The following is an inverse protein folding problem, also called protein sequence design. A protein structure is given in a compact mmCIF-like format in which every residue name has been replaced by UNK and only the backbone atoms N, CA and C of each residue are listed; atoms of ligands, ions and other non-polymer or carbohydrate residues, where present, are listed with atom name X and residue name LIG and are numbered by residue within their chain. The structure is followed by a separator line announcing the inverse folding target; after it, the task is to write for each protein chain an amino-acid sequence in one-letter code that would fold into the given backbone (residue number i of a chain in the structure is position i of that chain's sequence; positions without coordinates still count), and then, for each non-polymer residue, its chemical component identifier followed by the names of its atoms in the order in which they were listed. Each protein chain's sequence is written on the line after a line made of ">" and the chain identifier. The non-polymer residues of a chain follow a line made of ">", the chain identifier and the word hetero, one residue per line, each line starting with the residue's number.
data_IF_923461117037
#
_entry.id   IF_923461117037
#
_cell.length_a   1.000
_cell.length_b   1.000
_cell.length_c   1.000
_cell.angle_alpha   90.00
_cell.angle_beta   90.00
_cell.angle_gamma   90.00
#
_symmetry.space_group_name_H-M   'P 1'
#
loop_
_entity.id
_entity.type
_entity.pdbx_description
1 polymer ?
#
# COMPACT_ATOMS: atom_id res chain seq x y z
N UNK A 1 12.66 -33.21 21.38
CA UNK A 1 12.81 -34.36 20.15
C UNK A 1 13.46 -34.73 19.57
N UNK A 2 14.57 -35.95 19.57
CA UNK A 2 15.40 -36.45 19.14
C UNK A 2 16.10 -36.48 17.58
N UNK A 3 17.27 -36.16 17.46
CA UNK A 3 17.27 -36.66 16.16
C UNK A 3 16.77 -37.80 15.17
N UNK A 4 17.07 -39.07 15.73
CA UNK A 4 15.98 -40.28 15.23
C UNK A 4 14.91 -40.36 14.98
N UNK A 5 14.00 -39.57 15.87
CA UNK A 5 12.62 -39.33 15.83
C UNK A 5 12.77 -37.90 15.07
N UNK A 6 12.81 -37.38 14.34
CA UNK A 6 12.84 -36.21 13.24
C UNK A 6 13.33 -37.62 11.80
N UNK A 7 14.30 -37.74 11.92
CA UNK A 7 14.63 -38.68 10.91
C UNK A 7 13.86 -40.10 10.33
N UNK A 8 12.79 -40.53 11.70
CA UNK A 8 12.35 -41.99 11.31
C UNK A 8 10.79 -40.82 10.55
N UNK A 9 10.59 -40.10 11.87
CA UNK A 9 9.57 -38.82 11.16
C UNK A 9 9.66 -39.00 9.13
N UNK A 10 10.62 -38.08 8.98
CA UNK A 10 11.29 -38.13 7.30
C UNK A 10 10.78 -39.82 6.55
N UNK A 11 11.20 -40.31 6.87
CA UNK A 11 10.99 -41.84 6.36
C UNK A 11 10.31 -42.55 6.69
N UNK A 12 9.37 -42.39 7.08
CA UNK A 12 8.16 -42.53 7.61
C UNK A 12 6.85 -41.54 6.51
N UNK A 13 7.40 -40.55 6.29
CA UNK A 13 6.63 -40.08 5.51
C UNK A 13 6.68 -39.84 4.27
N UNK A 14 7.99 -40.18 3.67
CA UNK A 14 8.64 -40.48 2.78
C UNK A 14 7.62 -41.82 1.71
N UNK A 15 7.98 -42.62 2.98
CA UNK A 15 7.10 -43.87 2.15
C UNK A 15 5.70 -44.31 2.30
N UNK A 16 5.63 -42.64 2.80
CA UNK A 16 3.39 -42.77 3.53
C UNK A 16 3.37 -41.95 1.63
N UNK A 17 4.47 -41.63 0.84
CA UNK A 17 3.83 -41.04 -0.21
C UNK A 17 4.29 -41.89 -1.34
N UNK A 18 5.30 -42.78 -1.28
CA UNK A 18 5.04 -43.65 -2.32
C UNK A 18 3.82 -44.43 -2.51
N UNK A 19 3.57 -44.35 -1.34
CA UNK A 19 2.31 -45.38 -1.35
C UNK A 19 0.74 -44.36 -1.89
N UNK A 20 0.65 -42.94 -1.62
CA UNK A 20 -0.23 -42.40 -2.16
C UNK A 20 0.15 -40.71 -2.73
N UNK A 21 0.91 -40.73 -3.44
CA UNK A 21 1.41 -39.50 -4.42
C UNK A 21 0.34 -37.87 -4.24
N UNK A 22 -0.99 -38.21 -4.28
CA UNK A 22 -2.24 -36.80 -4.14
C UNK A 22 -2.73 -36.53 -3.00
N UNK A 23 -2.03 -37.48 -1.79
CA UNK A 23 -2.59 -37.37 -0.19
C UNK A 23 -2.43 -36.01 -0.01
N UNK A 24 -3.25 -34.63 0.43
CA UNK A 24 -3.01 -33.89 0.67
C UNK A 24 -2.46 -33.57 2.45
N UNK A 25 -1.38 -33.94 2.44
CA UNK A 25 -0.74 -33.86 4.13
C UNK A 25 -0.05 -32.64 4.54
N UNK A 26 -0.48 -31.32 3.39
CA UNK A 26 -0.40 -30.32 3.41
C UNK A 26 0.46 -29.30 4.71
N UNK A 27 -0.33 -29.57 5.91
CA UNK A 27 -0.24 -29.27 7.00
C UNK A 27 0.94 -29.73 7.76
N UNK A 28 1.21 -30.62 8.29
CA UNK A 28 2.51 -32.09 8.66
C UNK A 28 3.66 -31.35 8.28
N UNK A 29 3.64 -31.10 6.90
CA UNK A 29 5.14 -30.86 6.29
C UNK A 29 5.49 -29.80 6.50
N UNK A 30 4.69 -28.77 6.14
CA UNK A 30 5.18 -27.13 6.24
C UNK A 30 5.47 -27.32 8.09
N UNK A 31 5.41 -28.09 9.28
CA UNK A 31 5.21 -27.54 10.28
C UNK A 31 6.22 -28.89 10.66
N UNK A 32 7.34 -29.81 9.96
CA UNK A 32 7.98 -30.88 10.17
C UNK A 32 9.52 -29.91 9.62
N UNK A 33 9.08 -29.56 8.39
CA UNK A 33 10.14 -28.48 7.88
C UNK A 33 10.88 -27.20 8.06
N UNK A 34 9.25 -26.69 9.11
CA UNK A 34 9.76 -25.63 10.08
C UNK A 34 10.82 -26.27 11.34
N UNK A 35 10.19 -27.13 11.90
CA UNK A 35 10.63 -27.56 13.28
C UNK A 35 12.09 -28.07 12.98
N UNK A 36 12.32 -28.47 11.47
CA UNK A 36 14.16 -29.02 10.94
C UNK A 36 14.66 -27.36 11.19
N UNK A 37 14.22 -26.39 10.57
CA UNK A 37 14.61 -25.71 10.32
C UNK A 37 15.11 -24.22 11.72
N UNK A 38 14.02 -24.98 12.94
CA UNK A 38 14.12 -24.45 14.20
C UNK A 38 15.13 -24.95 14.79
N UNK A 39 14.62 -26.03 14.49
CA UNK A 39 15.85 -27.29 15.14
C UNK A 39 17.62 -27.04 14.83
N UNK A 40 17.43 -26.70 13.40
CA UNK A 40 18.92 -26.58 12.94
C UNK A 40 19.39 -25.32 13.48
N UNK A 41 18.64 -24.08 13.80
CA UNK A 41 18.59 -22.97 14.27
C UNK A 41 18.83 -22.30 15.81
N UNK A 42 18.79 -23.32 16.37
CA UNK A 42 18.99 -23.77 17.69
C UNK A 42 20.24 -24.65 17.92
N UNK A 43 20.49 -25.77 16.90
CA UNK A 43 21.96 -26.30 16.88
C UNK A 43 23.47 -25.01 16.65
N UNK A 44 22.77 -24.06 15.77
CA UNK A 44 23.92 -23.37 15.30
C UNK A 44 23.80 -21.98 16.30
N UNK A 45 23.36 -21.77 16.84
CA UNK A 45 23.06 -20.42 17.73
C UNK A 45 23.51 -20.40 18.81
N UNK A 46 24.00 -21.89 18.99
CA UNK A 46 24.97 -22.34 20.38
C UNK A 46 26.54 -22.53 20.39
N UNK A 47 27.25 -21.50 18.93
CA UNK A 47 28.29 -21.98 18.63
C UNK A 47 28.52 -20.51 18.29
N UNK A 48 29.27 -19.63 18.45
CA UNK A 48 29.27 -17.89 17.89
C UNK A 48 30.66 -18.15 16.52
N UNK A 49 30.79 -19.36 15.95
CA UNK A 49 31.31 -19.50 14.28
C UNK A 49 30.20 -20.08 13.55
N UNK A 50 29.48 -19.65 12.35
CA UNK A 50 28.94 -20.57 11.77
C UNK A 50 29.55 -21.30 10.98
N UNK A 51 29.89 -22.16 11.51
CA UNK A 51 30.83 -22.99 10.45
C UNK A 51 29.46 -24.45 10.15
N UNK A 52 29.40 -24.63 9.00
CA UNK A 52 28.36 -25.82 8.28
C UNK A 52 28.53 -26.81 9.50
N UNK A 53 27.79 -27.81 9.62
CA UNK A 53 27.55 -29.15 10.60
C UNK A 53 28.06 -29.81 9.48
N UNK A 54 29.33 -31.01 10.50
CA UNK A 54 29.62 -31.82 9.76
C UNK A 54 28.93 -32.96 10.02
N UNK A 55 28.63 -33.34 11.24
CA UNK A 55 27.96 -34.61 12.06
C UNK A 55 27.33 -35.74 10.51
N UNK A 56 27.15 -36.72 10.07
CA UNK A 56 26.88 -37.21 9.11
C UNK A 56 25.41 -37.44 9.05
N UNK A 57 24.91 -37.45 10.49
CA UNK A 57 23.37 -37.43 10.41
C UNK A 57 22.55 -36.06 10.29
N UNK A 58 22.93 -35.44 10.64
CA UNK A 58 22.64 -33.91 10.16
C UNK A 58 22.89 -33.80 9.29
N UNK A 59 23.52 -34.38 8.20
CA UNK A 59 24.27 -34.14 6.91
C UNK A 59 23.27 -34.99 5.57
N UNK A 60 22.55 -36.32 6.46
CA UNK A 60 21.72 -37.05 5.83
C UNK A 60 20.06 -36.29 5.86
N UNK A 61 20.01 -35.72 7.61
CA UNK A 61 18.29 -34.91 7.95
C UNK A 61 18.50 -33.54 6.77
N UNK A 62 19.33 -33.04 6.35
CA UNK A 62 19.56 -31.78 5.20
C UNK A 62 18.91 -32.50 4.08
N UNK A 63 19.86 -33.42 3.41
CA UNK A 63 19.82 -34.40 1.85
C UNK A 63 18.02 -34.68 2.34
N UNK A 64 17.52 -35.03 2.89
CA UNK A 64 16.06 -35.57 3.12
C UNK A 64 14.85 -34.35 3.25
N UNK A 65 15.38 -33.57 4.01
CA UNK A 65 14.72 -32.29 3.75
C UNK A 65 14.57 -31.72 2.29
N UNK A 66 15.84 -31.52 1.91
CA UNK A 66 15.66 -31.16 0.32
C UNK A 66 14.84 -31.98 -1.10
N UNK A 67 15.03 -33.42 -0.61
CA UNK A 67 14.52 -34.42 -1.38
C UNK A 67 12.87 -33.86 -1.31
N UNK A 68 12.50 -33.74 -0.05
CA UNK A 68 11.36 -33.57 -0.02
C UNK A 68 10.75 -32.04 -0.11
N UNK A 69 11.26 -31.75 -0.31
CA UNK A 69 11.16 -29.98 -0.61
C UNK A 69 10.88 -29.97 -1.66
N UNK A 70 11.40 -30.98 -2.66
CA UNK A 70 11.52 -30.91 -3.76
C UNK A 70 10.17 -31.29 -4.63
N UNK A 71 9.91 -32.48 -4.24
CA UNK A 71 8.81 -33.11 -4.22
C UNK A 71 7.54 -32.05 -4.14
N UNK A 72 7.58 -31.61 -2.76
CA UNK A 72 6.91 -30.50 -2.13
C UNK A 72 6.44 -29.43 -3.86
N UNK A 73 7.72 -29.06 -3.94
CA UNK A 73 7.84 -28.08 -4.84
C UNK A 73 7.00 -28.21 -6.03
N UNK A 74 7.17 -29.54 -6.65
CA UNK A 74 6.71 -30.06 -7.91
C UNK A 74 5.14 -30.33 -7.84
N UNK A 75 4.87 -30.68 -6.38
CA UNK A 75 2.85 -30.99 -6.00
C UNK A 75 2.15 -29.56 -5.83
N UNK A 76 2.72 -28.47 -5.72
CA UNK A 76 2.49 -27.08 -5.72
C UNK A 76 1.97 -26.63 -7.20
N UNK A 77 3.51 -26.37 -7.35
CA UNK A 77 3.51 -26.63 -9.61
C UNK A 77 2.07 -27.11 -9.72
N UNK A 78 1.79 -28.56 -9.38
CA UNK A 78 0.71 -29.08 -10.58
C UNK A 78 -0.09 -28.55 -9.59
N UNK A 79 -0.28 -28.10 -8.56
CA UNK A 79 -1.76 -27.91 -8.26
C UNK A 79 -1.86 -26.20 -8.20
N UNK A 80 -1.10 -26.20 -9.19
CA UNK A 80 -1.29 -24.41 -9.47
C UNK A 80 -1.00 -23.66 -8.63
N UNK A 81 -0.35 -23.44 -7.11
CA UNK A 81 -0.18 -22.73 -6.04
C UNK A 81 1.06 -22.73 -6.18
N UNK A 82 1.68 -21.72 -7.05
CA UNK A 82 2.77 -20.99 -6.93
C UNK A 82 3.24 -20.12 -5.87
N UNK A 83 2.81 -19.93 -5.04
CA UNK A 83 3.14 -19.28 -3.62
C UNK A 83 3.98 -20.38 -2.57
N UNK A 84 3.47 -21.40 -2.67
CA UNK A 84 4.13 -22.51 -1.66
C UNK A 84 4.87 -23.15 -2.39
N UNK A 85 4.68 -23.51 -3.76
CA UNK A 85 5.94 -23.76 -4.70
C UNK A 85 7.26 -23.23 -4.45
N UNK A 86 7.15 -21.82 -4.61
CA UNK A 86 7.99 -20.90 -4.62
C UNK A 86 8.77 -21.14 -2.78
N UNK A 87 7.85 -21.01 -1.98
CA UNK A 87 8.43 -21.43 -0.67
C UNK A 87 9.10 -22.64 -0.39
N UNK A 88 8.89 -23.40 -1.20
CA UNK A 88 9.61 -24.72 -1.00
C UNK A 88 10.58 -24.63 -1.61
N UNK A 89 11.01 -24.25 -3.11
CA UNK A 89 12.71 -23.62 -3.45
C UNK A 89 13.40 -22.78 -2.54
N UNK A 90 12.84 -22.00 -2.36
CA UNK A 90 13.56 -20.62 -1.05
C UNK A 90 13.76 -21.36 0.19
N UNK A 91 13.15 -22.46 0.54
CA UNK A 91 13.44 -23.06 1.49
C UNK A 91 14.89 -24.46 1.22
N UNK A 92 14.39 -25.00 -0.15
CA UNK A 92 15.55 -26.12 -0.32
C UNK A 92 17.23 -24.93 -0.16
N UNK A 93 17.24 -23.82 -0.85
CA UNK A 93 18.30 -22.77 -0.90
C UNK A 93 18.95 -22.68 0.10
N UNK A 94 17.99 -22.49 1.44
CA UNK A 94 18.29 -22.16 2.52
C UNK A 94 19.39 -23.18 3.15
N UNK A 95 18.55 -24.66 3.28
CA UNK A 95 19.38 -25.69 3.62
C UNK A 95 20.57 -26.08 3.03
N UNK A 96 20.20 -26.32 1.60
CA UNK A 96 21.61 -26.72 0.74
C UNK A 96 22.55 -25.44 1.57
N UNK A 97 22.31 -23.92 1.46
CA UNK A 97 23.59 -22.95 1.93
C UNK A 97 23.82 -23.38 3.38
N UNK A 98 23.21 -24.13 4.15
CA UNK A 98 23.29 -23.62 4.99
C UNK A 98 23.83 -25.48 5.73
N UNK A 99 24.01 -26.40 4.57
CA UNK A 99 24.59 -28.02 4.33
C UNK A 99 25.68 -27.94 3.69
N UNK A 100 26.67 -28.67 3.61
CA UNK A 100 27.18 -29.22 2.47
C UNK A 100 26.53 -30.14 1.32
N UNK A 101 25.32 -29.85 1.10
CA UNK A 101 24.40 -30.58 0.10
C UNK A 101 24.50 -29.83 -1.01
N UNK A 102 24.51 -30.46 -1.91
CA UNK A 102 23.91 -29.46 -3.16
C UNK A 102 22.13 -29.87 -3.81
N UNK A 103 21.67 -28.88 -4.47
CA UNK A 103 20.62 -28.93 -4.79
C UNK A 103 20.55 -29.85 -6.02
N UNK A 104 19.53 -30.57 -6.23
CA UNK A 104 18.66 -31.56 -7.67
C UNK A 104 19.12 -30.39 -8.56
N UNK A 105 19.63 -31.23 -9.68
CA UNK A 105 19.97 -30.41 -10.62
C UNK A 105 18.84 -29.77 -11.44
N UNK A 106 17.85 -30.04 -11.48
CA UNK A 106 16.69 -29.96 -11.67
C UNK A 106 15.86 -28.93 -11.06
N UNK A 107 15.98 -28.01 -9.66
CA UNK A 107 16.02 -27.02 -9.55
C UNK A 107 15.48 -26.04 -9.75
N UNK A 108 16.83 -25.96 -10.81
CA UNK A 108 16.96 -24.95 -11.80
C UNK A 108 15.64 -24.51 -12.78
N UNK A 109 15.25 -25.83 -13.01
CA UNK A 109 14.41 -25.80 -14.28
C UNK A 109 12.63 -25.83 -13.57
N UNK A 110 12.73 -26.08 -12.47
CA UNK A 110 11.71 -26.01 -11.38
C UNK A 110 11.49 -24.73 -11.10
N UNK A 111 12.36 -24.00 -10.33
CA UNK A 111 12.28 -22.45 -10.12
C UNK A 111 12.03 -21.31 -11.73
N UNK A 112 12.57 -21.45 -12.45
CA UNK A 112 12.19 -21.01 -13.80
C UNK A 112 10.53 -21.17 -13.99
N UNK A 113 9.90 -22.52 -14.05
CA UNK A 113 8.94 -23.10 -14.37
C UNK A 113 8.10 -21.92 -13.02
N UNK A 114 8.43 -22.36 -12.25
CA UNK A 114 7.10 -21.96 -10.71
C UNK A 114 6.95 -20.21 -10.76
N UNK A 115 8.29 -19.37 -11.45
CA UNK A 115 8.36 -18.21 -11.38
C UNK A 115 7.48 -18.18 -12.64
N UNK A 116 7.89 -18.49 -14.20
CA UNK A 116 7.05 -17.54 -15.07
C UNK A 116 5.52 -18.40 -14.84
N UNK A 117 5.38 -19.36 -14.51
CA UNK A 117 3.50 -19.76 -14.58
C UNK A 117 3.07 -18.93 -13.53
N UNK A 118 4.03 -18.64 -12.29
CA UNK A 118 3.15 -18.13 -11.33
C UNK A 118 2.87 -16.48 -11.76
N UNK A 119 4.15 -15.86 -12.28
CA UNK A 119 3.81 -14.35 -12.96
C UNK A 119 2.28 -14.46 -13.66
N UNK A 120 2.19 -15.52 -14.78
CA UNK A 120 1.15 -15.44 -15.66
C UNK A 120 0.06 -16.08 -15.12
N UNK A 121 0.10 -16.46 -13.98
CA UNK A 121 -1.35 -16.57 -13.14
C UNK A 121 -1.79 -15.47 -12.25
N UNK A 122 -0.75 -14.95 -11.75
CA UNK A 122 -1.24 -13.80 -10.57
C UNK A 122 -1.85 -12.30 -11.82
N UNK A 123 -0.96 -11.96 -12.95
CA UNK A 123 -1.65 -11.38 -13.77
C UNK A 123 -2.77 -11.85 -14.23
N UNK A 124 -3.39 -12.81 -15.08
CA UNK A 124 -4.60 -13.36 -15.41
C UNK A 124 -5.58 -13.27 -14.20
N UNK A 125 -5.47 -13.77 -13.31
CA UNK A 125 -6.06 -13.72 -12.00
C UNK A 125 -6.56 -12.19 -11.73
N UNK A 126 -5.44 -11.16 -11.99
CA UNK A 126 -6.07 -9.90 -11.27
C UNK A 126 -6.25 -9.17 -12.81
N UNK A 127 -6.57 -9.38 -13.82
CA UNK A 127 -7.19 -9.18 -14.84
C UNK A 127 -8.28 -9.54 -14.91
N UNK A 128 -8.70 -10.60 -14.27
CA UNK A 128 -10.12 -11.19 -14.26
C UNK A 128 -10.58 -10.20 -13.57
N UNK A 129 -10.45 -9.63 -12.25
CA UNK A 129 -10.63 -8.84 -10.81
C UNK A 129 -10.88 -7.72 -11.54
N UNK A 130 -10.32 -6.90 -12.34
CA UNK A 130 -10.23 -6.09 -13.00
C UNK A 130 -11.62 -5.60 -14.07
N UNK A 131 -11.85 -6.75 -14.96
CA UNK A 131 -13.08 -6.53 -15.48
C UNK A 131 -14.42 -7.09 -15.04
N UNK A 132 -14.15 -7.49 -14.30
CA UNK A 132 -15.36 -8.24 -13.26
C UNK A 132 -15.79 -7.05 -12.26
N UNK A 133 -17.29 -6.29 -12.01
CA UNK A 133 -17.60 -5.33 -11.46
C UNK A 133 -18.12 -5.59 -10.22
N UNK A 134 -17.89 -6.30 -9.64
CA UNK A 134 -18.06 -7.01 -8.63
C UNK A 134 -16.87 -7.06 -7.27
N UNK A 135 -15.56 -7.26 -7.68
CA UNK A 135 -14.46 -6.98 -7.22
C UNK A 135 -13.87 -5.92 -6.97
N UNK A 136 -13.64 -5.01 -5.42
CA UNK A 136 -12.64 -4.60 -4.79
C UNK A 136 -13.20 -3.08 -5.37
N UNK A 137 -13.20 -2.22 -4.28
CA UNK A 137 -13.24 -0.63 -3.77
C UNK A 137 -11.99 -0.39 -4.11
N UNK A 138 -10.97 -1.33 -4.12
CA UNK A 138 -9.29 -0.60 -4.29
C UNK A 138 -8.67 -1.03 -5.44
N UNK A 139 -8.92 -1.07 -6.46
CA UNK A 139 -7.88 -1.61 -7.27
C UNK A 139 -6.38 -1.25 -7.71
N UNK A 140 -6.31 0.38 -7.29
CA UNK A 140 -5.55 0.98 -6.79
C UNK A 140 -4.08 -0.09 -5.62
N UNK A 141 -4.67 -0.15 -4.77
CA UNK A 141 -3.51 -0.37 -3.75
C UNK A 141 -4.04 -2.72 -4.06
N UNK A 142 -4.95 -3.11 -4.88
CA UNK A 142 -5.38 -4.69 -5.16
C UNK A 142 -3.72 -4.76 -6.28
N UNK A 143 -3.10 -3.99 -7.27
CA UNK A 143 -2.18 -3.66 -8.22
C UNK A 143 -0.89 -3.66 -7.49
N UNK A 144 -0.93 -2.91 -5.91
CA UNK A 144 0.68 -2.77 -5.67
C UNK A 144 0.29 -3.91 -5.08
N UNK A 145 0.04 -5.13 -4.50
CA UNK A 145 0.04 -6.82 -4.10
C UNK A 145 0.69 -7.43 -5.16
N UNK A 146 -0.34 -7.31 -6.14
CA UNK A 146 -0.13 -8.21 -7.91
C UNK A 146 1.75 -7.27 -7.99
N UNK A 147 2.09 -6.46 -7.90
CA UNK A 147 3.21 -5.87 -8.57
C UNK A 147 4.24 -6.41 -7.91
N UNK A 148 4.24 -6.20 -6.19
CA UNK A 148 4.55 -7.17 -5.40
C UNK A 148 4.94 -8.84 -5.54
N UNK A 149 4.04 -9.60 -5.74
CA UNK A 149 4.15 -10.55 -6.34
C UNK A 149 4.94 -11.45 -7.60
N UNK A 150 4.88 -10.59 -8.12
CA UNK A 150 5.75 -10.87 -9.85
C UNK A 150 6.90 -10.28 -9.60
N UNK A 151 6.84 -8.99 -8.66
CA UNK A 151 8.59 -9.17 -8.82
C UNK A 151 9.30 -9.87 -7.73
N UNK A 152 8.77 -10.46 -6.96
CA UNK A 152 9.14 -11.96 -6.03
C UNK A 152 9.45 -13.17 -6.81
N UNK A 153 8.30 -13.44 -7.80
CA UNK A 153 8.55 -14.62 -8.81
C UNK A 153 9.64 -14.38 -9.54
N UNK A 154 10.02 -13.07 -10.05
CA UNK A 154 10.89 -12.79 -11.33
C UNK A 154 12.41 -12.89 -10.66
N UNK A 155 12.57 -12.33 -9.15
CA UNK A 155 13.65 -12.06 -8.37
C UNK A 155 13.92 -13.64 -8.53
N UNK A 156 13.32 -14.31 -7.80
CA UNK A 156 13.50 -15.82 -7.59
C UNK A 156 13.98 -16.36 -8.75
N UNK A 157 13.52 -16.25 -9.96
CA UNK A 157 14.36 -17.42 -11.30
C UNK A 157 15.72 -16.29 -12.01
N UNK A 158 15.44 -15.30 -11.16
CA UNK A 158 16.81 -13.91 -11.87
C UNK A 158 16.16 -13.53 -13.47
N UNK A 159 14.77 -13.56 -13.69
CA UNK A 159 13.90 -12.80 -15.10
C UNK A 159 13.96 -11.56 -14.12
N UNK A 160 13.99 -10.66 -15.41
CA UNK A 160 13.43 -9.30 -15.55
C UNK A 160 11.64 -9.85 -15.25
N UNK A 161 11.00 -8.45 -14.76
CA UNK A 161 9.90 -8.18 -14.35
C UNK A 161 8.88 -7.96 -16.13
N UNK A 162 8.16 -8.75 -16.15
CA UNK A 162 7.41 -8.53 -17.45
C UNK A 162 7.02 -7.50 -17.93
N UNK A 163 6.97 -6.76 -19.36
CA UNK A 163 6.59 -5.74 -20.11
C UNK A 163 4.84 -5.69 -19.60
N UNK A 164 4.33 -6.86 -19.89
CA UNK A 164 3.02 -7.07 -19.21
C UNK A 164 2.41 -6.48 -17.96
N UNK A 165 3.07 -6.52 -17.00
CA UNK A 165 2.63 -6.02 -15.67
C UNK A 165 2.30 -4.21 -15.85
N UNK A 166 3.45 -3.29 -16.90
CA UNK A 166 3.12 -2.11 -17.27
C UNK A 166 1.53 -2.14 -18.22
N UNK A 167 1.08 -2.98 -18.85
CA UNK A 167 -0.40 -2.80 -19.58
C UNK A 167 -1.46 -3.20 -18.24
N UNK A 168 -1.06 -4.33 -17.43
CA UNK A 168 -2.02 -4.45 -16.73
C UNK A 168 -2.19 -3.33 -15.28
N UNK A 169 -0.93 -2.45 -14.83
CA UNK A 169 -0.87 -1.07 -14.16
C UNK A 169 -1.96 -0.32 -15.09
N UNK A 170 -1.98 0.09 -16.25
CA UNK A 170 -2.49 1.00 -17.00
C UNK A 170 -4.03 0.70 -17.21
N UNK A 171 -4.38 -0.30 -17.35
CA UNK A 171 -5.87 -0.88 -17.31
C UNK A 171 -6.58 -0.63 -15.82
N UNK A 172 -5.44 -1.40 -14.69
CA UNK A 172 -6.02 -1.28 -13.60
C UNK A 172 -6.33 0.42 -13.00
N UNK A 173 -5.61 0.91 -13.27
CA UNK A 173 -5.52 2.74 -12.95
C UNK A 173 -6.75 3.26 -13.73
N UNK A 174 -6.88 2.97 -15.11
CA UNK A 174 -7.74 3.76 -15.81
C UNK A 174 -9.07 3.09 -15.11
N UNK A 175 -9.43 1.73 -14.70
CA UNK A 175 -10.43 1.41 -14.18
C UNK A 175 -10.77 1.95 -12.56
N UNK A 176 -9.67 2.02 -11.75
CA UNK A 176 -9.81 2.75 -10.55
C UNK A 176 -10.31 4.27 -10.63
N UNK A 177 -9.19 4.72 -11.33
CA UNK A 177 -9.90 6.78 -11.46
C UNK A 177 -11.30 6.75 -12.04
N UNK A 178 -12.02 5.41 -12.90
CA UNK A 178 -13.37 5.50 -13.34
C UNK A 178 -13.80 5.41 -11.90
N UNK A 179 -13.45 4.61 -11.03
CA UNK A 179 -14.37 3.82 -10.05
C UNK A 179 -14.75 4.92 -8.83
N UNK A 180 -12.97 5.30 -8.95
CA UNK A 180 -13.38 6.59 -7.52
C UNK A 180 -14.46 7.82 -8.08
N UNK A 181 -14.44 8.10 -9.52
CA UNK A 181 -14.86 9.18 -9.81
C UNK A 181 -16.36 9.23 -9.61
N UNK A 182 -16.97 8.08 -9.90
CA UNK A 182 -17.95 7.72 -9.88
C UNK A 182 -18.65 7.58 -8.22
N UNK A 183 -17.83 7.05 -7.32
CA UNK A 183 -18.00 7.23 -5.80
C UNK A 183 -18.24 8.61 -5.62
N UNK A 184 -17.09 9.56 -5.84
CA UNK A 184 -17.14 10.76 -5.51
C UNK A 184 -18.48 11.43 -5.91
N UNK A 185 -19.06 11.20 -7.41
CA UNK A 185 -20.70 11.61 -7.86
C UNK A 185 -21.13 11.17 -7.02
N UNK A 186 -21.91 10.06 -6.57
CA UNK A 186 -22.68 9.10 -5.81
C UNK A 186 -22.30 10.14 -4.34
N UNK A 187 -21.44 10.09 -3.87
CA UNK A 187 -20.82 10.54 -2.64
C UNK A 187 -21.78 12.29 -1.92
N UNK A 188 -20.95 13.00 -3.60
CA UNK A 188 -22.02 14.45 -3.48
C UNK A 188 -23.00 14.48 -3.49
N UNK A 189 -23.51 13.75 -4.38
CA UNK A 189 -25.07 13.62 -4.73
C UNK A 189 -25.89 13.47 -3.51
N UNK A 190 -25.55 11.93 -2.78
CA UNK A 190 -26.33 12.23 -1.66
C UNK A 190 -26.10 12.86 -0.61
N UNK A 191 -25.20 13.91 -0.76
CA UNK A 191 -24.60 14.16 0.69
C UNK A 191 -24.69 14.01 2.18
N UNK A 192 -24.81 12.36 1.69
CA UNK A 192 -24.42 11.44 3.34
C UNK A 192 -23.01 11.82 3.73
N UNK A 193 -23.24 12.46 4.97
CA UNK A 193 -22.39 12.56 6.14
C UNK A 193 -21.80 10.85 6.87
N UNK A 194 -20.89 10.46 6.43
CA UNK A 194 -20.55 8.67 7.40
C UNK A 194 -19.93 9.56 8.52
N UNK A 195 -19.67 8.96 9.53
CA UNK A 195 -19.38 8.95 10.63
C UNK A 195 -17.77 9.56 10.90
N UNK A 196 -17.19 9.81 10.11
CA UNK A 196 -16.21 10.31 10.32
C UNK A 196 -15.59 11.45 9.10
N UNK A 197 -16.42 11.14 7.69
CA UNK A 197 -16.24 11.88 7.02
C UNK A 197 -17.68 12.95 5.73
N UNK A 198 -17.35 14.35 5.80
CA UNK A 198 -18.11 14.74 5.06
C UNK A 198 -17.98 14.22 3.54
N UNK A 199 -19.30 14.86 2.82
CA UNK A 199 -19.15 14.35 1.39
C UNK A 199 -17.48 14.95 0.86
N UNK A 200 -17.32 15.97 1.04
CA UNK A 200 -16.41 17.15 0.62
C UNK A 200 -14.95 16.34 1.03
N UNK A 201 -14.98 15.76 2.50
CA UNK A 201 -13.86 14.91 2.62
C UNK A 201 -13.31 13.84 1.95
N UNK A 202 -14.63 12.62 1.73
CA UNK A 202 -14.60 11.97 1.02
C UNK A 202 -13.95 12.05 -0.53
N UNK A 203 -14.60 13.26 -0.91
CA UNK A 203 -14.63 13.18 -2.79
C UNK A 203 -12.69 13.68 -2.18
N UNK A 204 -12.24 14.82 -1.83
CA UNK A 204 -11.29 14.81 -1.92
C UNK A 204 -10.22 14.01 -1.67
N UNK A 205 -10.72 12.99 -1.09
CA UNK A 205 -9.67 11.66 -0.89
C UNK A 205 -9.24 11.43 -2.02
N UNK A 206 -10.53 10.88 -2.53
CA UNK A 206 -10.39 9.85 -3.81
C UNK A 206 -9.93 10.96 -5.18
N UNK A 207 -10.81 12.37 -5.22
CA UNK A 207 -9.47 12.76 -6.52
C UNK A 207 -8.35 13.43 -6.11
N UNK A 208 -7.82 12.97 -5.01
CA UNK A 208 -6.54 13.12 -5.13
C UNK A 208 -5.54 11.42 -5.44
N UNK A 209 -6.43 10.56 -5.21
CA UNK A 209 -6.19 9.12 -5.38
C UNK A 209 -6.23 8.59 -6.85
N UNK A 210 -7.19 9.55 -7.58
CA UNK A 210 -7.59 9.68 -8.96
C UNK A 210 -6.06 10.51 -9.73
N UNK A 211 -5.69 11.53 -8.94
CA UNK A 211 -4.65 12.21 -9.29
C UNK A 211 -3.12 11.85 -9.62
N UNK A 212 -3.20 10.91 -8.56
CA UNK A 212 -1.83 10.12 -8.04
C UNK A 212 -1.51 9.09 -9.21
N UNK A 213 -3.26 7.83 -9.31
CA UNK A 213 -2.79 7.10 -10.74
C UNK A 213 -2.69 7.83 -12.00
N UNK A 214 -3.44 9.17 -11.97
CA UNK A 214 -3.28 9.52 -13.35
C UNK A 214 -1.64 10.04 -13.22
N UNK A 215 -1.13 10.70 -12.53
CA UNK A 215 0.19 10.73 -12.54
C UNK A 215 1.38 9.78 -13.08
N UNK A 216 1.14 8.79 -12.51
CA UNK A 216 1.76 7.44 -12.66
C UNK A 216 2.01 6.98 -13.86
N UNK A 217 0.59 7.02 -14.64
CA UNK A 217 0.86 6.65 -15.72
C UNK A 217 0.31 7.61 -16.99
N UNK A 218 0.97 8.63 -16.76
CA UNK A 218 0.60 10.12 -17.62
C UNK A 218 -0.88 9.95 -18.21
N UNK A 219 -1.58 9.35 -17.47
CA UNK A 219 -3.26 9.81 -17.85
C UNK A 219 -3.67 11.27 -17.85
N UNK A 220 -4.29 11.63 -18.65
CA UNK A 220 -5.01 12.95 -18.28
C UNK A 220 -6.03 12.78 -17.62
N UNK A 221 -5.53 13.86 -16.70
CA UNK A 221 -6.71 14.19 -15.13
C UNK A 221 -7.77 15.04 -16.06
N UNK A 222 -9.34 14.33 -16.37
CA UNK A 222 -10.25 15.13 -16.16
C UNK A 222 -10.93 16.42 -15.97
N UNK A 223 -11.35 16.81 -17.08
CA UNK A 223 -11.98 18.71 -16.26
C UNK A 223 -12.96 19.04 -15.36
N UNK A 224 -13.38 17.69 -15.38
CA UNK A 224 -14.60 17.46 -14.15
C UNK A 224 -13.87 17.07 -13.08
N UNK A 225 -12.70 16.03 -13.04
CA UNK A 225 -12.15 16.42 -11.57
C UNK A 225 -11.41 17.19 -11.25
N UNK A 226 -11.13 18.33 -11.81
CA UNK A 226 -10.66 19.84 -11.62
C UNK A 226 -11.53 20.59 -10.93
N UNK A 227 -12.96 20.14 -11.65
CA UNK A 227 -14.53 21.06 -11.56
C UNK A 227 -14.45 21.12 -10.18
N UNK A 228 -14.45 19.52 -9.93
CA UNK A 228 -15.52 19.02 -8.70
C UNK A 228 -14.49 19.05 -7.89
N UNK A 229 -12.81 19.37 -7.54
CA UNK A 229 -11.57 20.15 -6.53
C UNK A 229 -11.99 21.42 -6.30
N UNK A 230 -12.28 22.25 -7.48
CA UNK A 230 -12.53 23.45 -7.45
C UNK A 230 -13.50 24.25 -6.76
N UNK A 231 -14.78 22.75 -6.70
CA UNK A 231 -16.03 23.28 -5.87
C UNK A 231 -15.59 22.98 -4.56
N UNK A 232 -14.91 21.68 -4.49
CA UNK A 232 -14.34 21.82 -2.81
C UNK A 232 -13.62 22.69 -2.02
N UNK A 233 -12.55 23.44 -2.68
CA UNK A 233 -12.11 24.32 -2.11
C UNK A 233 -12.38 25.70 -2.22
N UNK A 234 -13.51 25.83 -2.49
CA UNK A 234 -14.48 26.93 -2.65
C UNK A 234 -15.37 26.74 -1.03
N UNK A 235 -15.83 25.87 -0.65
CA UNK A 235 -16.23 25.53 0.06
C UNK A 235 -15.69 25.65 1.14
N UNK A 236 -14.12 25.09 1.18
CA UNK A 236 -13.11 24.97 2.52
C UNK A 236 -13.55 26.41 2.75
N UNK A 237 -13.51 27.73 1.61
CA UNK A 237 -12.83 29.02 2.31
C UNK A 237 -13.99 29.46 2.59
N UNK A 238 -14.98 29.05 2.46
CA UNK A 238 -16.37 29.47 2.68
C UNK A 238 -16.60 29.35 4.23
N UNK A 239 -16.30 28.06 4.88
CA UNK A 239 -15.69 27.56 5.81
C UNK A 239 -15.00 28.38 6.70
N UNK A 240 -13.55 28.76 6.16
CA UNK A 240 -12.98 29.32 6.69
C UNK A 240 -13.35 30.86 7.16
N UNK A 241 -13.76 30.95 6.25
CA UNK A 241 -14.49 32.94 6.18
C UNK A 241 -15.28 32.79 7.29
N UNK A 242 -16.42 31.59 7.34
CA UNK A 242 -17.03 31.73 8.62
C UNK A 242 -16.61 31.72 9.78
N UNK A 243 -15.97 30.87 10.46
CA UNK A 243 -14.47 31.11 10.92
C UNK A 243 -14.04 32.36 11.54
N UNK A 244 -13.46 33.00 10.89
CA UNK A 244 -12.83 34.01 11.08
C UNK A 244 -14.20 35.49 11.54
N UNK A 245 -15.17 34.92 11.11
CA UNK A 245 -16.32 35.95 11.58
C UNK A 245 -16.75 35.30 13.09
N UNK A 246 -16.76 33.86 13.40
CA UNK A 246 -17.05 33.53 14.30
C UNK A 246 -16.03 33.92 15.50
N UNK A 247 -14.71 34.02 15.30
CA UNK A 247 -13.66 34.10 16.10
C UNK A 247 -13.34 35.53 16.23
N UNK A 248 -13.83 36.27 15.73
CA UNK A 248 -14.42 37.97 15.56
C UNK A 248 -15.40 38.36 16.27
N UNK A 249 -15.89 37.57 16.89
CA UNK A 249 -17.51 37.87 17.36
C UNK A 249 -16.81 37.46 19.07
N UNK A 250 -16.08 36.84 19.04
CA UNK A 250 -15.19 36.68 20.71
C UNK A 250 -14.70 38.48 21.29
N UNK A 251 -14.13 39.22 20.44
CA UNK A 251 -13.39 40.39 20.66
C UNK A 251 -12.44 40.43 21.66
N UNK A 252 -11.83 38.93 21.61
CA UNK A 252 -10.30 39.01 22.01
C UNK A 252 -9.21 38.95 21.40
N UNK A 253 -8.05 39.63 21.91
CA UNK A 253 -6.78 38.88 21.71
C UNK A 253 -6.41 37.78 20.79
N UNK A 254 -6.85 36.30 21.48
CA UNK A 254 -6.75 35.36 20.71
C UNK A 254 -8.30 34.93 19.78
N UNK A 255 -9.00 35.79 20.00
CA UNK A 255 -10.06 35.35 18.70
C UNK A 255 -9.36 36.04 17.30
N UNK A 256 -8.81 37.35 17.60
CA UNK A 256 -8.23 38.05 16.46
C UNK A 256 -7.03 37.10 15.92
N UNK A 257 -6.27 36.47 16.87
CA UNK A 257 -5.09 35.25 16.47
C UNK A 257 -5.33 34.18 15.68
N UNK A 258 -6.79 34.18 16.08
CA UNK A 258 -7.39 32.54 15.49
C UNK A 258 -8.21 33.37 14.11
N UNK A 259 -8.54 34.07 13.97
CA UNK A 259 -9.68 34.58 12.99
C UNK A 259 -8.17 35.23 11.86
N UNK A 260 -7.50 35.54 12.14
CA UNK A 260 -5.98 35.84 10.94
C UNK A 260 -5.75 34.08 10.37
N UNK A 261 -5.99 32.93 11.64
CA UNK A 261 -5.14 32.24 10.94
C UNK A 261 -6.26 31.45 9.69
N UNK A 262 -7.29 31.49 9.54
CA UNK A 262 -8.72 30.98 8.87
C UNK A 262 -8.30 32.18 8.22
N UNK A 263 -8.16 33.02 7.87
CA UNK A 263 -7.85 33.92 6.64
C UNK A 263 -6.94 33.82 5.97
N UNK A 264 -5.47 33.75 6.58
CA UNK A 264 -4.51 33.06 5.91
C UNK A 264 -5.23 31.65 4.93
N UNK A 265 -5.39 30.68 5.55
CA UNK A 265 -6.36 29.44 5.50
C UNK A 265 -7.31 29.65 3.80
N UNK A 266 -7.91 30.34 4.29
CA UNK A 266 -8.82 30.85 3.07
C UNK A 266 -8.51 31.63 2.11
N UNK A 267 -7.37 32.28 1.92
CA UNK A 267 -6.37 32.51 1.03
C UNK A 267 -5.51 31.69 0.12
N UNK A 268 -5.04 30.75 1.35
CA UNK A 268 -4.60 29.82 0.35
C UNK A 268 -5.41 28.80 -0.28
N UNK A 269 -6.42 28.46 0.07
CA UNK A 269 -7.26 27.71 -0.67
C UNK A 269 -7.38 28.67 -1.88
N UNK A 270 -8.22 29.99 -1.32
CA UNK A 270 -8.00 30.87 -3.06
C UNK A 270 -7.70 30.86 -4.48
N UNK A 271 -6.35 30.88 -3.67
CA UNK A 271 -5.18 30.60 -4.84
C UNK A 271 -5.19 29.22 -5.64
N UNK A 272 -5.54 28.16 -4.91
CA UNK A 272 -5.90 26.41 -5.45
C UNK A 272 -6.80 26.92 -7.17
N UNK A 273 -7.91 27.80 -6.49
CA UNK A 273 -9.14 27.79 -7.09
C UNK A 273 -8.72 28.40 -8.53
N UNK A 274 -7.72 29.52 -8.50
CA UNK A 274 -7.56 30.84 -9.19
C UNK A 274 -8.78 31.60 -9.59
N UNK A 275 -9.33 32.11 -10.82
CA UNK A 275 -9.78 33.10 -11.15
C UNK A 275 -11.00 32.74 -12.21
N UNK A 276 -10.80 31.00 -11.71
CA UNK A 276 -11.88 30.39 -13.22
C UNK A 276 -13.56 30.39 -12.21
N UNK A 277 -13.79 30.15 -11.33
CA UNK A 277 -15.17 30.12 -11.20
C UNK A 277 -15.94 31.26 -10.32
N UNK A 278 -15.58 32.48 -10.91
CA UNK A 278 -16.89 33.82 -9.99
C UNK A 278 -16.77 33.66 -8.46
N UNK A 279 -15.58 33.54 -8.13
CA UNK A 279 -15.03 33.93 -6.99
C UNK A 279 -15.32 33.84 -5.46
N UNK A 280 -14.77 33.01 -3.94
CA UNK A 280 -14.47 33.18 -2.93
C UNK A 280 -14.05 34.92 -3.53
N UNK A 281 -14.68 35.72 -3.52
CA UNK A 281 -14.56 37.27 -3.90
C UNK A 281 -13.20 37.76 -3.16
N UNK A 282 -11.82 37.96 -3.45
CA UNK A 282 -10.84 38.55 -2.68
C UNK A 282 -11.45 39.58 -1.56
N UNK A 283 -12.66 40.39 -2.22
CA UNK A 283 -12.46 41.63 -1.61
C UNK A 283 -13.37 41.38 0.17
N UNK A 284 -13.29 39.90 0.15
CA UNK A 284 -13.89 39.27 1.71
C UNK A 284 -13.16 39.17 2.43
N UNK A 285 -11.64 38.39 1.78
CA UNK A 285 -10.53 38.36 2.73
C UNK A 285 -9.69 39.85 3.16
N UNK A 286 -10.08 40.72 1.56
CA UNK A 286 -9.56 42.25 2.33
C UNK A 286 -10.39 42.72 3.30
N UNK A 287 -11.35 42.61 3.02
CA UNK A 287 -12.23 43.37 4.15
C UNK A 287 -11.81 42.42 5.31
N UNK A 288 -12.05 41.27 5.49
CA UNK A 288 -11.35 41.30 7.05
C UNK A 288 -10.14 41.29 7.41
N UNK A 289 -9.05 41.13 6.29
CA UNK A 289 -7.94 41.78 6.39
C UNK A 289 -7.62 43.72 7.40
N UNK A 290 -8.86 44.27 6.85
CA UNK A 290 -8.69 45.44 6.97
C UNK A 290 -9.71 45.92 8.45
N UNK A 291 -10.92 44.80 8.40
CA UNK A 291 -11.32 44.81 10.32
C UNK A 291 -10.74 44.51 11.02
N UNK A 292 -9.59 43.32 10.83
CA UNK A 292 -8.63 42.84 11.92
C UNK A 292 -7.39 44.22 12.10
N UNK A 293 -6.60 44.77 10.93
CA UNK A 293 -5.92 45.84 11.10
C UNK A 293 -6.82 46.59 12.17
N UNK A 294 -7.87 46.91 11.97
CA UNK A 294 -8.89 48.21 12.37
C UNK A 294 -9.13 48.47 13.98
N UNK A 295 -8.75 46.52 14.47
CA UNK A 295 -9.27 46.38 15.92
C UNK A 295 -8.09 46.94 17.13
N UNK A 296 -7.26 47.16 16.23
CA UNK A 296 -6.14 47.75 17.68
C UNK A 296 -5.67 46.50 18.87
N UNK A 297 -6.23 45.78 18.03
CA UNK A 297 -5.57 44.67 19.13
C UNK A 297 -4.29 44.23 18.45
N UNK A 298 -2.84 44.07 19.21
CA UNK A 298 -1.71 43.68 18.74
C UNK A 298 -1.79 42.46 18.52
N UNK A 299 -1.57 42.11 17.29
CA UNK A 299 -1.45 40.86 16.92
C UNK A 299 0.05 40.08 17.80
N UNK A 300 -0.03 38.91 18.01
CA UNK A 300 1.15 37.98 18.56
C UNK A 300 1.69 37.78 17.13
N UNK A 301 3.21 37.61 17.11
CA UNK A 301 4.17 37.84 16.34
C UNK A 301 3.55 36.57 14.96
N UNK A 302 4.09 36.61 13.69
CA UNK A 302 3.47 35.84 12.33
C UNK A 302 3.82 34.71 12.79
N UNK A 303 4.71 34.12 13.60
CA UNK A 303 5.09 32.40 14.06
C UNK A 303 4.28 32.18 14.91
N UNK A 304 3.73 32.89 15.65
CA UNK A 304 2.28 31.92 16.62
C UNK A 304 1.42 31.82 16.57
N UNK A 305 1.17 32.68 15.46
CA UNK A 305 0.04 32.67 14.89
C UNK A 305 0.07 31.18 13.77
N UNK A 306 0.72 31.16 13.34
CA UNK A 306 1.36 29.71 12.10
C UNK A 306 1.12 28.12 12.96
N UNK A 307 1.69 28.54 13.74
CA UNK A 307 1.54 27.32 14.55
C UNK A 307 0.73 26.97 15.41
N UNK A 308 -0.24 27.90 15.99
CA UNK A 308 -1.06 27.54 16.58
C UNK A 308 -1.98 27.10 15.31
N UNK A 309 -2.34 27.73 14.19
CA UNK A 309 -3.07 27.30 13.58
C UNK A 309 -2.81 26.07 12.61
N UNK A 310 -1.57 25.81 12.55
CA UNK A 310 -0.77 23.62 12.10
C UNK A 310 -1.89 23.20 13.13
N UNK A 311 -1.51 23.03 14.37
CA UNK A 311 -2.31 22.32 15.23
C UNK A 311 -3.77 22.35 14.87
N UNK A 312 -4.33 23.50 15.01
CA UNK A 312 -5.76 23.34 14.69
C UNK A 312 -5.80 22.56 13.07
N UNK A 313 -5.58 22.80 12.41
CA UNK A 313 -5.44 22.42 10.82
C UNK A 313 -5.25 20.29 11.30
N UNK A 314 -4.35 20.56 11.98
CA UNK A 314 -3.62 19.26 11.79
C UNK A 314 -5.12 18.32 12.68
N UNK A 315 -5.83 19.28 13.94
CA UNK A 315 -7.53 18.38 14.44
C UNK A 315 -8.58 18.32 13.87
N UNK A 316 -8.49 19.49 12.90
CA UNK A 316 -9.64 19.23 12.14
C UNK A 316 -9.35 18.44 10.48
N UNK A 317 -10.37 17.37 10.36
CA UNK A 317 -9.97 16.56 9.15
C UNK A 317 -10.19 16.57 7.92
N UNK A 318 -11.14 17.64 7.46
CA UNK A 318 -11.79 18.31 6.44
C UNK A 318 -10.11 19.02 5.98
N UNK A 319 -9.84 20.54 6.82
CA UNK A 319 -8.52 21.31 6.43
C UNK A 319 -7.60 20.55 6.97
N UNK A 320 -7.07 19.59 7.66
CA UNK A 320 -5.50 18.67 7.81
C UNK A 320 -5.77 18.04 6.22
N UNK A 321 -6.76 17.02 5.84
CA UNK A 321 -6.69 16.27 4.79
C UNK A 321 -6.37 17.62 3.52
N UNK A 322 -7.30 18.67 3.31
CA UNK A 322 -7.14 19.66 2.32
C UNK A 322 -5.74 20.68 2.15
N UNK A 323 -5.39 20.98 3.25
CA UNK A 323 -3.76 21.61 3.39
C UNK A 323 -2.57 20.70 3.21
N UNK A 324 -2.45 19.26 3.80
CA UNK A 324 -1.43 18.21 3.39
C UNK A 324 -1.75 17.97 2.32
N UNK A 325 -2.96 17.39 1.88
CA UNK A 325 -3.55 17.35 0.04
C UNK A 325 -2.33 17.50 -0.83
N UNK A 326 -1.78 18.89 -1.08
CA UNK A 326 -1.25 19.96 -1.83
C UNK A 326 0.61 19.35 -1.46
N UNK A 327 0.80 19.12 -0.39
CA UNK A 327 2.34 18.74 0.21
C UNK A 327 2.87 17.12 -0.16
N UNK A 328 1.60 16.37 -0.15
CA UNK A 328 1.92 15.06 -0.41
C UNK A 328 1.56 13.93 -1.49
N UNK A 329 0.34 14.57 -2.09
CA UNK A 329 0.29 14.25 -3.86
C UNK A 329 0.42 14.77 -4.80
N UNK A 330 1.89 15.70 -4.42
CA UNK A 330 2.53 16.57 -5.78
C UNK A 330 4.26 16.44 -5.50
N UNK A 331 4.48 16.21 -4.11
CA UNK A 331 5.95 16.02 -3.62
C UNK A 331 6.01 17.83 -3.48
N UNK A 332 5.74 18.63 -4.19
CA UNK A 332 5.44 20.14 -4.09
C UNK A 332 5.52 20.94 -2.20
N UNK A 333 7.06 20.25 -2.43
CA UNK A 333 7.01 21.21 -0.68
C UNK A 333 6.49 23.13 -1.30
N UNK A 334 5.89 23.62 -0.85
CA UNK A 334 5.52 25.13 -0.86
C UNK A 334 6.63 25.82 -0.12
N UNK A 335 7.62 26.19 -0.82
CA UNK A 335 8.74 26.54 -0.03
C UNK A 335 8.17 27.99 0.35
#
# INVERSE_FOLDING_TARGET
>A
MTLNTILDGLHTDRRNRLADPDSPKRDTFWKMGKSLVDYVSLISNGSHKRSKPKDAKIQEIYSLAIDELFEYAKSFLKAKDYKHASDGITMMEYLANSSDKQLPAEVSELRQRISSEGIKHVLAEFRKEIEEPKHRSDLFNGFKLVLSDVESYARLAGLPVPEEVAEVRRLAYTRAIESNLSRVRERLASGRVSHQNTPELFAATHLCNIEEMASEEHLPVSQEVRDIERRIYYKAVQYALNMVETELTKKTQEGVTEALGYLDLAERFSQVIGTVLGEPKPHEIAKYRKQIKGSGIASKTQEDVKSKIEAKIEKDPLLSKLFYKKMDCNGYRLS
#
